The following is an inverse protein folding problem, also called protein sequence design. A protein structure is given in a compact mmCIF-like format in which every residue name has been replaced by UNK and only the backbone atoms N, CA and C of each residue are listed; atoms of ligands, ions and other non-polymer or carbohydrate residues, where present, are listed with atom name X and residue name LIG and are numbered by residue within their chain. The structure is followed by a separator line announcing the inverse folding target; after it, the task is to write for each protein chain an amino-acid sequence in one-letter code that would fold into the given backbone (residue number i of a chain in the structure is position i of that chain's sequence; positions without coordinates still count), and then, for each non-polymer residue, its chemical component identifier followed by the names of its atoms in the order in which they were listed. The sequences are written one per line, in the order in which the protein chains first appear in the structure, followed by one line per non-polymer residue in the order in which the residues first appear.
data_IF_785631211726
#
_entry.id   IF_785631211726
#
_cell.length_a   1.000
_cell.length_b   1.000
_cell.length_c   1.000
_cell.angle_alpha   90.00
_cell.angle_beta   90.00
_cell.angle_gamma   90.00
#
_symmetry.space_group_name_H-M   'P 1'
#
loop_
_entity.id
_entity.type
_entity.pdbx_description
1 polymer ?
#
# COMPACT_ATOMS: atom_id res chain seq x y z
N UNK A 1 24.77 7.51 1.64
CA UNK A 1 23.59 8.22 1.23
C UNK A 1 22.86 7.60 2.04
N UNK A 2 21.58 9.03 1.93
CA UNK A 2 20.56 8.91 2.84
C UNK A 2 19.80 7.72 2.90
N UNK A 3 18.56 6.85 3.73
CA UNK A 3 18.68 5.86 3.86
C UNK A 3 16.91 5.98 4.36
N UNK A 4 16.04 5.09 3.85
CA UNK A 4 14.96 4.75 5.01
C UNK A 4 15.57 4.22 6.29
N UNK A 5 15.22 5.04 8.14
CA UNK A 5 15.90 4.05 8.95
C UNK A 5 14.65 3.95 9.78
N UNK A 6 14.91 3.02 10.95
CA UNK A 6 14.10 2.49 12.28
C UNK A 6 14.70 3.41 13.18
N UNK A 7 14.22 4.25 13.95
CA UNK A 7 14.24 4.24 15.63
C UNK A 7 13.60 3.84 16.39
N UNK A 8 13.62 3.35 17.23
CA UNK A 8 13.08 2.63 18.60
C UNK A 8 13.44 3.41 19.82
N UNK A 9 14.47 4.29 19.96
CA UNK A 9 14.60 5.06 21.18
C UNK A 9 13.54 5.28 22.06
N UNK A 10 12.07 5.78 21.36
CA UNK A 10 11.27 6.19 22.23
C UNK A 10 10.34 5.21 22.84
N UNK A 11 10.67 4.08 22.60
CA UNK A 11 10.01 2.50 23.22
C UNK A 11 11.21 2.09 24.12
N UNK A 12 12.99 2.36 24.26
CA UNK A 12 13.54 2.10 25.39
C UNK A 12 12.73 1.75 26.44
N UNK A 13 11.70 2.41 27.02
CA UNK A 13 11.59 2.26 28.58
C UNK A 13 11.01 1.28 28.46
N UNK A 14 9.88 0.52 26.98
CA UNK A 14 9.54 -1.00 27.17
C UNK A 14 9.83 -1.97 26.47
N UNK A 15 11.87 -1.62 26.23
CA UNK A 15 11.88 -2.98 25.86
C UNK A 15 13.19 -2.68 26.17
N UNK A 16 13.97 -3.66 26.87
CA UNK A 16 15.51 -3.91 27.26
C UNK A 16 16.42 -4.44 26.52
N UNK A 17 17.63 -4.58 26.73
CA UNK A 17 18.65 -4.95 26.23
C UNK A 17 18.78 -6.49 25.45
N UNK A 18 17.93 -6.90 26.72
CA UNK A 18 18.19 -8.30 26.88
C UNK A 18 16.83 -9.01 26.15
N UNK A 19 15.69 -8.56 25.80
CA UNK A 19 14.64 -9.10 25.13
C UNK A 19 15.25 -8.63 23.86
N UNK A 20 16.59 -7.33 23.42
CA UNK A 20 16.60 -7.62 22.02
C UNK A 20 17.84 -8.49 21.74
N UNK A 21 18.33 -9.01 22.49
CA UNK A 21 19.37 -9.83 22.58
C UNK A 21 18.35 -11.42 22.62
N UNK A 22 17.56 -11.64 22.85
CA UNK A 22 16.94 -13.28 23.25
C UNK A 22 16.42 -12.60 21.41
N UNK A 23 15.81 -11.48 21.21
CA UNK A 23 15.27 -11.87 19.43
C UNK A 23 15.69 -12.04 18.29
N UNK A 24 16.94 -11.45 18.62
CA UNK A 24 17.85 -11.60 17.38
C UNK A 24 18.24 -12.88 17.21
N UNK A 25 18.12 -14.18 17.80
CA UNK A 25 18.58 -15.42 17.43
C UNK A 25 17.18 -16.25 16.71
N UNK A 26 16.05 -15.25 17.15
CA UNK A 26 14.61 -15.80 16.44
C UNK A 26 14.36 -15.07 15.47
N UNK A 27 14.70 -14.26 15.20
CA UNK A 27 14.79 -13.39 13.87
C UNK A 27 15.59 -13.44 12.72
N UNK A 28 16.86 -14.02 13.28
CA UNK A 28 17.83 -15.40 12.66
C UNK A 28 17.28 -16.05 11.90
N UNK A 29 16.77 -17.07 12.98
CA UNK A 29 16.06 -18.36 12.22
C UNK A 29 14.76 -18.20 11.21
N UNK A 30 13.99 -16.76 11.37
CA UNK A 30 12.99 -16.36 10.64
C UNK A 30 13.46 -16.36 9.64
N UNK A 31 15.14 -15.46 9.36
CA UNK A 31 15.47 -14.72 7.95
C UNK A 31 16.04 -15.98 7.51
N UNK A 32 16.37 -16.60 8.20
CA UNK A 32 16.99 -18.20 7.25
C UNK A 32 16.30 -18.85 7.16
N UNK A 33 14.91 -18.78 7.52
CA UNK A 33 13.45 -19.44 6.79
C UNK A 33 13.23 -18.72 5.91
N UNK A 34 12.89 -17.32 5.56
CA UNK A 34 12.20 -16.85 4.58
C UNK A 34 13.04 -17.11 3.44
N UNK A 35 14.67 -16.39 3.42
CA UNK A 35 15.51 -16.38 1.92
C UNK A 35 16.15 -17.79 2.03
N UNK A 36 15.71 -18.61 2.56
CA UNK A 36 16.12 -20.31 1.64
C UNK A 36 14.78 -20.87 1.05
N UNK A 37 13.93 -20.11 1.60
CA UNK A 37 12.25 -20.23 0.90
C UNK A 37 11.95 -21.92 1.48
N UNK A 38 12.41 -22.11 2.83
CA UNK A 38 11.64 -23.54 3.37
C UNK A 38 10.56 -23.23 4.30
N UNK A 39 9.99 -21.87 4.61
CA UNK A 39 9.22 -21.99 5.28
C UNK A 39 7.41 -21.88 4.97
N UNK A 40 6.65 -22.07 5.41
CA UNK A 40 5.25 -21.82 4.97
C UNK A 40 4.77 -20.78 3.57
N UNK A 41 4.22 -21.19 2.49
CA UNK A 41 4.10 -20.29 2.25
C UNK A 41 5.17 -19.60 1.05
N UNK A 42 6.03 -20.55 0.81
CA UNK A 42 7.63 -20.34 -0.06
C UNK A 42 6.99 -20.32 -1.40
N UNK A 43 5.81 -20.92 -1.94
CA UNK A 43 5.19 -20.33 -3.29
C UNK A 43 4.94 -19.12 -4.15
N UNK A 44 5.00 -18.05 -2.76
CA UNK A 44 4.72 -16.96 -2.72
C UNK A 44 6.07 -16.02 -2.13
N UNK A 45 7.05 -16.61 -2.47
CA UNK A 45 8.63 -15.39 -2.28
C UNK A 45 8.95 -14.85 -3.36
N UNK A 46 8.32 -14.95 -4.58
CA UNK A 46 9.32 -14.41 -5.77
C UNK A 46 9.32 -12.49 -5.31
N UNK A 47 8.71 -12.37 -4.62
CA UNK A 47 9.09 -10.53 -4.46
C UNK A 47 10.03 -10.44 -3.63
N UNK A 48 11.27 -11.34 -3.14
CA UNK A 48 12.20 -11.04 -2.42
C UNK A 48 13.07 -10.66 -3.32
N UNK A 49 12.75 -11.64 -4.50
CA UNK A 49 14.35 -11.01 -5.75
C UNK A 49 13.98 -9.84 -6.95
N UNK A 50 12.56 -9.86 -6.82
CA UNK A 50 11.97 -8.99 -7.75
C UNK A 50 12.54 -8.20 -8.18
N UNK A 51 13.54 -6.88 -7.05
CA UNK A 51 13.75 -5.45 -7.46
C UNK A 51 14.96 -5.82 -7.96
N UNK A 52 15.96 -6.99 -8.25
CA UNK A 52 16.99 -7.10 -9.01
C UNK A 52 16.60 -8.45 -10.28
N UNK A 53 15.96 -9.15 -10.52
CA UNK A 53 15.55 -10.16 -11.29
C UNK A 53 13.68 -10.07 -11.48
N UNK A 54 14.03 -8.95 -12.42
CA UNK A 54 12.55 -8.69 -12.97
C UNK A 54 12.44 -8.80 -14.68
N UNK A 55 11.56 -9.01 -15.41
CA UNK A 55 11.20 -9.45 -16.60
C UNK A 55 11.74 -8.18 -17.31
N UNK A 56 12.76 -8.11 -18.18
CA UNK A 56 12.99 -6.33 -18.47
C UNK A 56 12.33 -6.25 -19.89
N UNK A 57 11.85 -7.32 -20.63
CA UNK A 57 10.83 -6.57 -21.52
C UNK A 57 9.79 -6.23 -21.32
N UNK A 58 9.24 -6.65 -20.08
CA UNK A 58 7.95 -6.64 -20.15
C UNK A 58 8.38 -5.60 -19.33
N UNK A 59 9.31 -4.72 -18.37
CA UNK A 59 9.07 -3.77 -17.80
C UNK A 59 9.18 -2.31 -18.90
N UNK A 60 10.03 -2.89 -20.13
CA UNK A 60 10.49 -1.77 -21.15
C UNK A 60 9.19 -2.10 -21.97
N UNK A 61 8.10 -2.68 -21.97
CA UNK A 61 6.60 -2.70 -22.65
C UNK A 61 5.46 -2.06 -21.56
N UNK A 62 6.04 -2.03 -20.50
CA UNK A 62 5.09 -1.02 -19.27
C UNK A 62 5.46 -0.04 -19.19
N UNK A 63 6.42 0.81 -19.93
CA UNK A 63 7.03 2.08 -19.91
C UNK A 63 6.72 2.49 -21.16
N UNK A 64 6.32 1.51 -22.41
CA UNK A 64 6.08 2.25 -23.71
C UNK A 64 4.09 2.10 -23.60
N UNK A 65 3.83 1.51 -23.04
CA UNK A 65 2.07 1.43 -22.83
C UNK A 65 1.96 2.58 -22.03
N UNK A 66 2.52 2.64 -20.54
CA UNK A 66 2.13 3.90 -19.78
C UNK A 66 2.66 5.08 -20.90
N UNK A 67 3.42 5.66 -21.54
CA UNK A 67 3.26 6.74 -22.94
C UNK A 67 2.46 6.95 -24.05
N UNK A 68 2.39 5.46 -24.42
CA UNK A 68 0.71 5.78 -25.20
C UNK A 68 -0.30 5.91 -24.10
N UNK A 69 -0.37 5.36 -23.43
CA UNK A 69 -2.07 6.41 -21.99
C UNK A 69 -1.58 7.71 -22.16
N UNK A 70 -0.61 7.86 -21.77
CA UNK A 70 -0.05 9.36 -21.57
C UNK A 70 -0.54 10.77 -22.94
N UNK A 71 -0.35 9.72 -23.66
CA UNK A 71 -0.39 10.78 -25.22
C UNK A 71 -1.66 10.67 -25.38
N UNK A 72 -2.85 9.50 -25.43
CA UNK A 72 -3.90 9.36 -25.87
C UNK A 72 -4.59 9.36 -25.06
N UNK A 73 -5.22 9.58 -23.86
CA UNK A 73 -5.89 9.63 -22.70
C UNK A 73 -5.80 10.68 -22.01
N UNK A 74 -6.99 11.11 -21.75
CA UNK A 74 -6.91 12.00 -20.41
C UNK A 74 -6.94 11.15 -19.20
N UNK A 75 -8.06 10.44 -19.11
CA UNK A 75 -8.32 9.93 -17.60
C UNK A 75 -7.70 8.01 -18.08
N UNK A 76 -7.41 7.32 -17.25
CA UNK A 76 -6.61 6.19 -17.04
C UNK A 76 -7.44 5.58 -15.90
N UNK A 77 -8.58 4.65 -15.90
CA UNK A 77 -9.42 3.83 -15.08
C UNK A 77 -8.02 2.48 -14.42
N UNK A 78 -8.03 2.39 -13.39
CA UNK A 78 -7.35 1.37 -12.55
C UNK A 78 -8.18 0.66 -11.74
N UNK A 79 -8.99 -0.31 -12.34
CA UNK A 79 -9.84 -0.95 -12.04
C UNK A 79 -9.53 -2.62 -11.18
N UNK A 80 -9.16 -2.84 -10.25
CA UNK A 80 -8.96 -3.92 -9.08
C UNK A 80 -9.29 -3.48 -7.56
N UNK A 81 -8.79 -4.45 -6.32
CA UNK A 81 -9.59 -4.13 -5.26
C UNK A 81 -8.26 -4.86 -4.73
N UNK A 82 -7.97 -4.74 -3.25
CA UNK A 82 -7.06 -5.00 -2.33
C UNK A 82 -5.42 -4.86 -3.11
N UNK A 83 -4.43 -5.43 -3.04
CA UNK A 83 -3.06 -5.66 -3.79
C UNK A 83 -3.55 -5.33 -5.21
N UNK A 84 -4.31 -5.79 -6.15
CA UNK A 84 -4.43 -5.03 -7.40
C UNK A 84 -4.44 -3.33 -7.79
N UNK A 85 -4.56 -2.76 -6.14
CA UNK A 85 -4.81 -0.98 -6.79
C UNK A 85 -3.68 -0.36 -5.65
N UNK A 86 -4.31 -1.01 -4.30
CA UNK A 86 -3.56 -0.24 -3.14
C UNK A 86 -2.16 0.58 -3.02
N UNK A 87 -1.15 -0.23 -3.46
CA UNK A 87 0.50 -0.47 -3.50
C UNK A 87 0.63 1.09 -4.78
N UNK A 88 -0.08 0.69 -5.85
CA UNK A 88 0.08 2.01 -7.55
C UNK A 88 -0.58 2.72 -6.63
N UNK A 89 -1.57 3.26 -5.71
CA UNK A 89 -2.30 4.36 -5.41
C UNK A 89 -1.61 5.13 -4.49
N UNK A 90 -1.29 4.19 -3.39
CA UNK A 90 0.00 4.55 -2.41
C UNK A 90 0.86 5.06 -3.07
N UNK A 91 1.96 4.33 -4.15
CA UNK A 91 2.85 5.08 -4.46
C UNK A 91 2.20 6.26 -5.35
N UNK A 92 1.82 6.60 -6.33
CA UNK A 92 0.98 7.68 -6.77
C UNK A 92 0.59 8.91 -6.20
N UNK A 93 0.11 9.03 -4.96
CA UNK A 93 -0.29 9.74 -3.97
C UNK A 93 0.82 10.19 -2.97
N UNK A 94 1.96 8.96 -2.64
CA UNK A 94 2.82 9.67 -2.54
C UNK A 94 3.81 10.21 -3.11
N UNK A 95 4.32 10.03 -4.34
CA UNK A 95 4.68 10.45 -5.31
C UNK A 95 4.33 11.92 -6.08
N UNK A 96 3.17 12.08 -6.22
CA UNK A 96 2.81 12.99 -7.11
C UNK A 96 2.05 14.25 -5.67
N UNK A 97 1.19 15.39 -6.69
CA UNK A 97 1.15 16.21 -6.61
C UNK A 97 -0.15 15.67 -5.93
N UNK A 98 -0.48 16.24 -4.10
CA UNK A 98 -1.42 16.02 -3.26
C UNK A 98 -3.34 16.52 -4.23
N UNK A 99 -3.21 17.05 -4.70
CA UNK A 99 -4.94 17.37 -5.89
C UNK A 99 -4.52 16.78 -6.98
N UNK A 100 -3.78 15.93 -7.12
CA UNK A 100 -3.59 15.62 -8.75
C UNK A 100 -4.57 15.42 -9.79
N UNK A 101 -5.65 14.88 -9.89
CA UNK A 101 -6.66 14.81 -10.80
C UNK A 101 -7.40 16.16 -10.53
N UNK A 102 -7.42 17.67 -9.46
CA UNK A 102 -7.63 18.69 -9.86
C UNK A 102 -6.86 20.00 -10.51
N UNK A 103 -5.37 19.70 -10.38
CA UNK A 103 -4.93 20.22 -11.14
C UNK A 103 -5.12 20.22 -12.68
N UNK A 104 -4.69 21.84 -13.30
CA UNK A 104 -4.73 21.43 -15.00
C UNK A 104 -3.64 20.45 -15.60
N UNK A 105 -4.24 19.73 -16.70
CA UNK A 105 -3.33 19.26 -17.60
C UNK A 105 -1.69 19.72 -17.58
N UNK A 106 -1.68 21.19 -17.65
CA UNK A 106 -0.05 21.52 -17.83
C UNK A 106 0.66 21.54 -16.49
N UNK A 107 0.60 21.71 -15.63
CA UNK A 107 0.58 21.00 -14.66
C UNK A 107 1.01 19.84 -14.18
N UNK A 108 -0.14 19.08 -14.03
CA UNK A 108 -0.09 17.45 -14.23
C UNK A 108 0.43 16.42 -15.25
N UNK A 109 0.83 17.17 -16.31
CA UNK A 109 1.46 16.17 -17.61
C UNK A 109 0.92 14.88 -17.76
N UNK A 110 0.03 14.72 -17.08
CA UNK A 110 -0.33 13.09 -16.91
C UNK A 110 -2.15 13.01 -17.00
N UNK A 111 -2.45 11.73 -17.37
CA UNK A 111 -4.12 11.64 -17.35
C UNK A 111 -3.95 11.63 -15.89
N UNK A 112 -5.09 11.71 -15.88
CA UNK A 112 -6.07 11.58 -14.16
C UNK A 112 -6.19 10.52 -14.03
N UNK A 113 -6.37 10.13 -12.83
CA UNK A 113 -6.17 8.35 -12.87
C UNK A 113 -7.24 8.33 -11.38
N UNK A 114 -8.33 7.46 -11.65
CA UNK A 114 -9.33 6.89 -10.91
C UNK A 114 -9.37 5.66 -10.81
N UNK A 115 -9.86 5.12 -9.13
CA UNK A 115 -9.98 3.93 -8.66
C UNK A 115 -11.20 3.52 -8.95
N UNK A 116 -11.40 2.00 -8.88
CA UNK A 116 -12.88 1.72 -9.30
C UNK A 116 -12.97 0.48 -9.34
N UNK A 117 -14.08 -0.46 -9.18
CA UNK A 117 -13.48 -1.94 -8.75
C UNK A 117 -13.05 -2.31 -7.11
N UNK A 118 -12.86 -1.61 -6.87
CA UNK A 118 -12.26 -1.27 -5.19
C UNK A 118 -13.56 -1.74 -4.35
N UNK A 119 -14.80 -1.43 -4.79
CA UNK A 119 -15.70 -0.92 -4.21
C UNK A 119 -17.21 -1.55 -5.31
N UNK A 120 -18.67 -1.69 -4.83
CA UNK A 120 -19.75 -2.26 -5.40
C UNK A 120 -21.03 -0.74 -4.86
N UNK A 121 -20.02 -0.02 -4.84
CA UNK A 121 -20.86 1.62 -4.92
C UNK A 121 -21.88 1.37 -6.03
N UNK A 122 -23.07 1.42 -6.30
CA UNK A 122 -23.94 2.04 -7.44
C UNK A 122 -23.36 3.46 -7.37
N UNK A 123 -23.91 4.56 -6.29
CA UNK A 123 -23.61 5.81 -6.58
C UNK A 123 -21.83 5.87 -6.92
N UNK A 124 -20.96 5.70 -6.21
CA UNK A 124 -19.46 5.40 -6.54
C UNK A 124 -19.23 5.60 -8.22
N UNK A 125 -19.93 4.41 -8.32
CA UNK A 125 -19.60 3.71 -10.37
C UNK A 125 -20.31 5.08 -11.42
N UNK A 126 -21.96 5.75 -10.94
CA UNK A 126 -22.27 6.46 -11.59
C UNK A 126 -21.93 7.49 -11.58
N UNK A 127 -20.90 7.67 -10.28
CA UNK A 127 -20.50 9.50 -10.55
C UNK A 127 -19.54 9.56 -10.78
N UNK A 128 -18.54 8.33 -11.18
CA UNK A 128 -17.20 8.26 -12.08
C UNK A 128 -17.39 8.01 -13.66
N UNK A 129 -18.64 7.26 -14.14
CA UNK A 129 -19.34 7.62 -15.30
C UNK A 129 -19.52 8.96 -15.70
N UNK A 130 -20.34 10.36 -14.68
CA UNK A 130 -20.09 11.34 -15.15
C UNK A 130 -18.76 12.13 -15.15
N UNK A 131 -17.68 11.86 -14.54
CA UNK A 131 -16.23 12.23 -14.42
C UNK A 131 -15.62 11.68 -15.47
N UNK A 132 -15.77 10.78 -15.56
CA UNK A 132 -15.40 10.44 -17.34
C UNK A 132 -15.67 11.33 -17.98
N UNK A 133 -17.12 11.06 -18.51
CA UNK A 133 -17.93 11.85 -19.57
C UNK A 133 -17.46 11.22 -21.29
N UNK A 134 -17.29 12.31 -21.70
CA UNK A 134 -16.97 11.99 -23.00
C UNK A 134 -15.38 11.98 -23.42
N UNK A 135 -14.52 12.45 -22.34
CA UNK A 135 -13.00 11.97 -22.33
C UNK A 135 -12.53 11.24 -22.72
N UNK A 136 -11.36 11.37 -23.40
CA UNK A 136 -10.69 10.04 -24.19
C UNK A 136 -10.22 9.52 -22.57
N UNK A 137 -10.04 8.08 -22.41
CA UNK A 137 -9.49 7.39 -21.28
C UNK A 137 -9.35 6.02 -21.96
N UNK A 138 -8.58 5.24 -20.82
CA UNK A 138 -7.83 4.22 -20.72
C UNK A 138 -8.52 2.84 -19.45
N UNK A 139 -8.24 1.83 -20.01
CA UNK A 139 -8.34 0.76 -18.75
C UNK A 139 -7.38 0.05 -18.56
N UNK A 140 -7.26 0.20 -17.67
CA UNK A 140 -5.92 -0.95 -16.88
C UNK A 140 -6.47 -1.91 -15.80
N UNK A 141 -7.18 -2.77 -16.14
CA UNK A 141 -8.11 -4.33 -15.57
C UNK A 141 -7.01 -5.34 -14.97
N UNK A 142 -6.84 -5.02 -13.40
CA UNK A 142 -5.67 -5.52 -12.90
C UNK A 142 -6.70 -7.15 -12.11
N UNK A 143 -6.49 -8.17 -12.54
CA UNK A 143 -7.15 -9.20 -11.71
C UNK A 143 -6.17 -10.59 -11.82
N UNK A 144 -5.93 -11.16 -11.29
CA UNK A 144 -5.31 -12.74 -11.47
C UNK A 144 -5.99 -13.76 -12.20
N UNK A 145 -7.47 -13.76 -11.53
CA UNK A 145 -8.49 -15.17 -11.92
C UNK A 145 -9.39 -14.10 -13.08
N UNK A 146 -9.58 -12.79 -12.84
CA UNK A 146 -10.53 -12.28 -14.29
C UNK A 146 -11.85 -12.28 -13.36
N UNK A 147 -12.04 -13.48 -12.06
CA UNK A 147 -13.49 -13.40 -11.81
C UNK A 147 -13.77 -12.49 -10.67
N UNK A 148 -12.88 -11.94 -9.77
CA UNK A 148 -13.37 -11.13 -8.78
C UNK A 148 -14.25 -10.16 -8.74
N UNK A 149 -15.77 -10.34 -7.99
CA UNK A 149 -16.77 -9.79 -8.54
C UNK A 149 -16.91 -8.12 -8.49
N UNK A 150 -15.78 -7.89 -7.25
CA UNK A 150 -16.26 -6.03 -7.27
C UNK A 150 -15.54 -5.66 -9.37
N UNK A 151 -14.04 -6.08 -9.06
CA UNK A 151 -13.24 -5.45 -10.11
C UNK A 151 -14.59 -5.97 -11.68
N UNK A 152 -14.66 -6.87 -11.80
CA UNK A 152 -15.28 -7.53 -12.62
C UNK A 152 -16.61 -7.01 -13.42
N UNK A 153 -17.46 -6.39 -12.28
CA UNK A 153 -18.36 -5.60 -12.38
C UNK A 153 -18.07 -4.22 -12.79
N UNK A 154 -17.51 -3.53 -12.11
CA UNK A 154 -16.55 -2.32 -12.75
C UNK A 154 -16.09 -2.25 -14.21
N UNK A 155 -15.68 -3.42 -14.53
CA UNK A 155 -14.63 -3.43 -15.91
C UNK A 155 -16.05 -3.70 -16.71
N UNK A 156 -17.22 -4.17 -16.37
CA UNK A 156 -18.23 -4.43 -17.51
C UNK A 156 -18.92 -3.64 -18.01
N UNK A 157 -18.99 -2.17 -16.51
CA UNK A 157 -19.97 -1.09 -17.11
C UNK A 157 -18.45 -0.27 -18.26
N UNK A 158 -17.30 -0.17 -17.45
CA UNK A 158 -16.46 0.68 -18.18
C UNK A 158 -16.22 -0.11 -19.72
N UNK A 159 -15.70 -0.96 -19.89
CA UNK A 159 -15.36 -1.69 -20.93
C UNK A 159 -16.98 -1.67 -21.96
N UNK A 160 -18.08 -1.30 -21.64
CA UNK A 160 -18.93 -1.26 -22.54
C UNK A 160 -18.96 0.34 -22.45
N UNK A 161 -18.93 1.22 -22.20
CA UNK A 161 -19.29 2.57 -22.72
C UNK A 161 -17.53 3.02 -23.34
N UNK A 162 -16.47 2.30 -23.26
CA UNK A 162 -15.16 2.06 -23.92
C UNK A 162 -15.66 2.03 -25.36
N UNK A 163 -16.34 0.55 -25.73
CA UNK A 163 -16.69 0.39 -26.98
C UNK A 163 -17.75 1.02 -27.60
N UNK A 164 -18.75 1.81 -27.04
CA UNK A 164 -19.50 2.62 -27.37
C UNK A 164 -18.68 3.51 -28.39
N UNK A 165 -18.19 4.19 -27.54
CA UNK A 165 -17.31 5.36 -27.84
C UNK A 165 -16.62 4.89 -29.14
N UNK A 166 -15.59 4.08 -28.64
CA UNK A 166 -14.60 3.99 -29.81
C UNK A 166 -14.99 2.88 -31.32
N UNK A 167 -15.79 1.96 -30.47
CA UNK A 167 -15.90 0.87 -31.56
C UNK A 167 -15.38 -0.44 -31.05
N UNK A 168 -15.53 -1.89 -31.10
CA UNK A 168 -14.70 -2.96 -30.14
C UNK A 168 -13.13 -3.05 -30.50
N UNK A 169 -12.70 -2.82 -31.80
CA UNK A 169 -11.25 -2.93 -32.11
C UNK A 169 -10.32 -1.37 -31.49
N UNK A 170 -11.00 0.02 -31.75
CA UNK A 170 -10.02 0.82 -30.88
C UNK A 170 -10.46 0.66 -29.61
N UNK A 171 -11.15 0.46 -28.92
CA UNK A 171 -11.55 -0.27 -27.79
C UNK A 171 -10.50 -0.78 -26.59
N UNK A 172 -10.30 -2.01 -28.24
CA UNK A 172 -9.53 -3.01 -27.19
C UNK A 172 -7.88 -2.51 -27.00
N UNK A 173 -7.67 -1.62 -27.83
CA UNK A 173 -6.09 -1.00 -27.99
C UNK A 173 -6.24 0.08 -26.69
N UNK A 174 -6.99 0.12 -25.60
CA UNK A 174 -7.17 1.17 -25.13
C UNK A 174 -7.16 0.17 -23.67
N UNK A 175 -7.37 -1.16 -23.62
CA UNK A 175 -7.83 -1.99 -22.50
C UNK A 175 -5.86 -2.48 -22.24
N UNK A 176 -5.80 -2.52 -20.89
CA UNK A 176 -4.62 -3.17 -20.55
C UNK A 176 -4.87 -4.01 -19.77
N UNK A 177 -4.45 -5.25 -19.98
CA UNK A 177 -5.15 -6.56 -18.66
C UNK A 177 -3.72 -6.91 -17.84
N UNK A 178 -4.07 -6.49 -16.53
CA UNK A 178 -2.71 -6.94 -15.72
C UNK A 178 -3.21 -8.11 -14.94
N UNK A 179 -3.09 -9.86 -15.77
CA UNK A 179 -3.35 -10.56 -15.16
C UNK A 179 -2.50 -12.23 -15.50
N UNK A 180 -2.96 -12.93 -15.11
CA UNK A 180 -2.44 -14.45 -15.12
C UNK A 180 -1.50 -14.50 -16.40
N UNK A 181 -0.28 -15.04 -16.51
CA UNK A 181 0.48 -15.68 -17.57
C UNK A 181 -0.55 -16.18 -18.88
N UNK A 182 -1.11 -17.41 -18.08
CA UNK A 182 -1.53 -18.26 -19.12
C UNK A 182 -2.98 -19.10 -19.19
N UNK A 183 -3.93 -18.39 -17.86
CA UNK A 183 -5.49 -18.89 -17.32
C UNK A 183 -5.90 -18.03 -17.04
N UNK A 184 -7.32 -18.10 -16.60
CA UNK A 184 -8.60 -17.18 -16.16
C UNK A 184 -9.13 -16.85 -17.11
N UNK A 185 -10.23 -16.16 -16.72
CA UNK A 185 -10.95 -15.31 -17.43
C UNK A 185 -10.57 -14.26 -17.83
N UNK A 186 -10.30 -13.27 -17.58
CA UNK A 186 -9.20 -12.36 -18.36
C UNK A 186 -8.44 -12.45 -19.25
N UNK A 187 -7.76 -13.24 -18.84
CA UNK A 187 -6.43 -13.69 -19.74
C UNK A 187 -6.89 -14.43 -21.20
N UNK A 188 -7.96 -15.33 -20.88
CA UNK A 188 -9.01 -15.64 -22.18
C UNK A 188 -9.26 -14.71 -22.81
N UNK A 189 -10.18 -13.42 -22.41
CA UNK A 189 -10.60 -12.20 -22.78
C UNK A 189 -9.57 -11.55 -23.44
N UNK A 190 -8.14 -10.93 -22.61
CA UNK A 190 -7.07 -10.49 -23.35
C UNK A 190 -6.85 -11.14 -24.56
N UNK A 191 -6.56 -12.11 -24.88
CA UNK A 191 -6.24 -13.05 -25.92
C UNK A 191 -7.55 -13.15 -27.04
N UNK A 192 -8.47 -13.25 -27.10
CA UNK A 192 -9.65 -12.65 -28.04
C UNK A 192 -9.82 -11.80 -28.26
N UNK A 193 -9.85 -11.05 -27.05
CA UNK A 193 -10.23 -9.89 -27.65
C UNK A 193 -8.86 -8.43 -28.65
N UNK A 194 -7.94 -9.45 -28.65
CA UNK A 194 -6.01 -8.68 -28.21
C UNK A 194 -6.11 -7.42 -27.29
N UNK A 195 -6.32 -7.12 -26.50
CA UNK A 195 -5.63 -6.60 -25.00
C UNK A 195 -4.60 -6.75 -24.74
N UNK A 196 -3.65 -5.52 -24.64
CA UNK A 196 -2.28 -5.85 -24.31
C UNK A 196 -2.17 -6.18 -23.06
N UNK A 197 -1.49 -7.58 -22.72
CA UNK A 197 -1.57 -7.57 -21.03
C UNK A 197 -0.18 -8.27 -20.77
N UNK A 198 -0.54 -7.52 -19.34
CA UNK A 198 1.15 -8.00 -18.24
C UNK A 198 1.07 -9.26 -17.07
N UNK A 199 1.80 -9.44 -16.75
CA UNK A 199 1.87 -11.01 -15.81
C UNK A 199 1.36 -10.22 -14.55
N UNK A 200 0.92 -11.37 -13.85
CA UNK A 200 0.32 -11.34 -12.23
C UNK A 200 1.60 -12.63 -12.02
N UNK A 201 2.85 -12.30 -11.22
CA UNK A 201 3.16 -13.52 -11.19
C UNK A 201 2.77 -14.71 -10.43
N UNK A 202 3.08 -15.74 -10.46
CA UNK A 202 2.33 -17.02 -9.74
C UNK A 202 2.73 -16.78 -8.18
N UNK A 203 4.30 -16.72 -8.27
CA UNK A 203 4.93 -16.67 -7.29
C UNK A 203 4.63 -15.34 -6.20
N UNK A 204 4.09 -14.46 -6.16
CA UNK A 204 3.94 -13.06 -5.71
C UNK A 204 2.22 -12.82 -5.27
N UNK A 205 2.25 -12.75 -4.12
CA UNK A 205 0.64 -12.09 -3.35
C UNK A 205 0.62 -11.08 -3.70
N UNK A 206 -0.75 -10.55 -3.59
CA UNK A 206 -1.25 -9.96 -3.90
C UNK A 206 -0.79 -8.36 -3.47
N UNK A 207 -0.59 -8.16 -2.07
CA UNK A 207 -0.04 -7.61 -1.09
C UNK A 207 1.47 -7.27 -1.15
N UNK A 208 2.02 -8.17 -1.97
CA UNK A 208 3.64 -8.20 -2.31
C UNK A 208 3.94 -7.60 -3.56
N UNK A 209 2.58 -7.11 -4.43
CA UNK A 209 2.77 -7.12 -5.28
C UNK A 209 2.84 -5.56 -6.07
N UNK A 210 3.19 -4.77 -5.56
CA UNK A 210 3.65 -3.07 -5.79
C UNK A 210 4.39 -3.36 -6.74
N UNK A 211 5.87 -3.75 -7.08
CA UNK A 211 6.35 -3.72 -7.88
C UNK A 211 6.47 -5.13 -9.35
N UNK A 212 5.40 -5.80 -9.27
CA UNK A 212 5.03 -5.84 -10.38
C UNK A 212 4.71 -5.43 -11.59
N UNK A 213 4.21 -5.76 -12.48
CA UNK A 213 3.19 -4.62 -13.32
C UNK A 213 1.90 -4.58 -13.37
N UNK A 214 1.53 -5.20 -11.51
CA UNK A 214 0.02 -4.61 -11.28
C UNK A 214 0.20 -3.56 -10.90
N UNK A 215 1.46 -2.85 -9.73
CA UNK A 215 1.86 -1.60 -8.93
C UNK A 215 2.47 -0.88 -10.25
N UNK A 216 3.53 -1.01 -11.29
CA UNK A 216 4.60 -0.24 -12.16
C UNK A 216 3.93 0.28 -13.31
N UNK A 217 2.48 -0.63 -14.13
CA UNK A 217 2.21 0.20 -15.08
C UNK A 217 1.16 1.41 -14.96
N UNK A 218 -0.12 1.35 -14.09
CA UNK A 218 0.03 2.85 -13.26
C UNK A 218 0.49 4.44 -12.73
N UNK A 219 1.47 3.47 -12.04
CA UNK A 219 2.59 4.20 -11.17
C UNK A 219 3.25 5.17 -12.41
N UNK A 220 3.87 4.11 -13.66
CA UNK A 220 4.59 4.88 -14.83
C UNK A 220 3.41 5.91 -15.12
N UNK A 221 2.18 5.27 -15.69
CA UNK A 221 1.29 6.24 -15.99
C UNK A 221 1.11 7.56 -14.78
N UNK A 222 0.97 7.89 -14.16
CA UNK A 222 1.18 8.72 -13.06
C UNK A 222 2.60 9.85 -13.64
N UNK A 223 3.63 9.74 -14.43
CA UNK A 223 4.49 10.07 -14.47
C UNK A 223 6.25 10.01 -13.92
N UNK A 224 5.48 8.93 -12.68
CA UNK A 224 6.35 8.71 -11.92
C UNK A 224 7.86 7.54 -12.44
N UNK A 225 9.30 7.84 -11.86
CA UNK A 225 9.97 7.09 -12.60
C UNK A 225 10.25 6.16 -11.80
N UNK A 226 9.96 4.58 -12.51
CA UNK A 226 9.70 3.09 -11.88
C UNK A 226 11.25 2.79 -12.08
N UNK A 227 12.08 3.03 -13.02
CA UNK A 227 13.33 2.49 -12.92
C UNK A 227 14.04 2.97 -10.95
N UNK A 228 14.19 4.81 -10.97
CA UNK A 228 14.27 4.70 -9.33
C UNK A 228 13.37 4.14 -8.28
N UNK A 229 12.52 3.91 -8.65
CA UNK A 229 11.33 2.95 -7.52
C UNK A 229 12.25 1.73 -7.60
N UNK A 230 12.48 0.82 -8.41
CA UNK A 230 13.16 -0.36 -8.31
C UNK A 230 14.28 0.10 -8.08
N UNK A 231 15.26 0.62 -8.29
CA UNK A 231 16.96 0.90 -7.53
C UNK A 231 16.27 1.34 -6.45
N UNK A 232 15.38 1.59 -5.93
CA UNK A 232 15.53 2.10 -4.36
C UNK A 232 14.84 0.70 -3.53
N UNK A 233 14.11 0.18 -4.34
CA UNK A 233 13.56 -1.30 -3.76
C UNK A 233 15.02 -2.22 -3.70
N UNK A 234 15.94 -2.58 -4.46
CA UNK A 234 17.28 -2.81 -4.66
C UNK A 234 18.10 -2.60 -3.49
N UNK A 235 17.92 -0.98 -3.28
CA UNK A 235 18.84 -1.11 -2.05
C UNK A 235 18.26 -1.44 -0.58
N UNK A 236 16.67 -1.14 -0.48
CA UNK A 236 16.35 -2.27 0.43
C UNK A 236 16.50 -3.41 0.31
N UNK A 237 16.01 -3.87 -0.13
CA UNK A 237 16.56 -5.18 -0.71
C UNK A 237 17.95 -5.27 0.07
N UNK A 238 19.61 -5.25 -0.68
CA UNK A 238 20.87 -5.37 -0.19
C UNK A 238 20.68 -4.89 1.49
N UNK A 239 19.94 -4.02 1.95
CA UNK A 239 19.75 -3.69 3.23
C UNK A 239 19.40 -5.21 4.33
N UNK A 240 18.31 -5.00 3.98
CA UNK A 240 17.75 -6.41 4.08
C UNK A 240 18.38 -7.77 4.52
N UNK A 241 18.91 -8.18 3.21
CA UNK A 241 19.55 -9.31 2.95
C UNK A 241 21.20 -9.60 3.79
N UNK A 242 21.85 -8.71 3.56
CA UNK A 242 23.45 -8.47 3.95
C UNK A 242 23.65 -8.09 5.25
N UNK A 243 22.88 -6.89 6.29
CA UNK A 243 23.03 -6.52 7.31
C UNK A 243 23.27 -7.18 8.15
N UNK A 244 24.06 -7.49 9.33
CA UNK A 244 23.38 -8.14 10.43
C UNK A 244 22.45 -7.38 11.31
N UNK A 245 21.99 -8.09 12.17
CA UNK A 245 20.87 -7.58 13.01
C UNK A 245 20.65 -6.16 13.56
N UNK A 246 22.17 -5.85 14.23
CA UNK A 246 22.54 -4.75 14.93
C UNK A 246 22.46 -3.83 13.66
N UNK A 247 22.36 -3.63 12.62
CA UNK A 247 22.48 -2.67 11.42
C UNK A 247 21.61 -2.90 10.88
N UNK A 248 20.33 -3.56 10.77
CA UNK A 248 19.27 -4.08 9.74
C UNK A 248 18.18 -3.52 10.35
N UNK A 249 17.40 -2.03 10.39
CA UNK A 249 16.40 -1.70 10.66
C UNK A 249 14.89 -2.61 10.37
N UNK A 250 15.06 -3.23 9.22
CA UNK A 250 13.39 -4.24 9.07
C UNK A 250 13.79 -5.10 10.08
N UNK A 251 14.77 -6.08 10.48
CA UNK A 251 14.92 -7.29 11.23
C UNK A 251 14.74 -6.41 12.48
N UNK A 252 15.29 -5.36 13.06
CA UNK A 252 15.12 -4.84 14.47
C UNK A 252 13.47 -4.18 14.56
N UNK A 253 12.77 -3.63 13.35
CA UNK A 253 11.39 -3.59 13.21
C UNK A 253 10.25 -4.54 13.79
N UNK A 254 10.41 -5.65 12.92
CA UNK A 254 10.10 -6.61 13.23
C UNK A 254 10.37 -7.79 14.72
N UNK A 255 11.40 -7.31 15.34
CA UNK A 255 11.65 -7.59 16.60
C UNK A 255 10.76 -6.82 17.26
N UNK A 256 11.08 -5.96 17.36
CA UNK A 256 10.48 -4.65 18.56
C UNK A 256 8.97 -5.18 18.41
N UNK A 257 8.09 -5.13 17.34
CA UNK A 257 6.88 -5.16 17.11
C UNK A 257 6.23 -7.08 18.20
N UNK A 258 7.71 -7.94 17.58
CA UNK A 258 7.13 -9.31 18.16
C UNK A 258 7.09 -9.00 20.22
N UNK A 259 8.31 -7.88 20.51
CA UNK A 259 8.52 -8.16 21.84
C UNK A 259 7.27 -7.40 22.41
N UNK A 260 6.68 -6.23 21.82
CA UNK A 260 5.51 -5.14 22.64
C UNK A 260 4.03 -5.86 22.03
N UNK A 261 4.18 -7.15 21.34
CA UNK A 261 3.12 -8.04 21.40
C UNK A 261 2.97 -8.66 22.84
N UNK A 262 4.23 -9.21 23.06
CA UNK A 262 4.33 -10.57 23.70
C UNK A 262 3.79 -9.60 25.67
N UNK A 263 4.23 -8.42 25.19
CA UNK A 263 4.17 -7.33 27.02
C UNK A 263 2.74 -6.79 26.42
N UNK A 264 1.61 -7.27 25.49
CA UNK A 264 0.00 -6.86 25.61
C UNK A 264 0.06 -5.85 24.51
N UNK A 265 0.79 -5.33 23.90
CA UNK A 265 0.96 -4.27 22.82
C UNK A 265 -0.13 -5.11 21.74
N UNK A 266 -0.92 -5.41 21.38
CA UNK A 266 -2.16 -5.85 20.17
C UNK A 266 -2.58 -5.17 19.67
N UNK A 267 -2.49 -3.50 19.12
CA UNK A 267 -2.79 -2.58 18.23
C UNK A 267 -1.47 -1.75 18.01
N UNK A 268 -0.87 -1.91 16.20
CA UNK A 268 -0.02 -0.83 16.30
C UNK A 268 -0.87 -0.10 15.09
N UNK A 269 -0.52 1.27 15.84
CA UNK A 269 -0.95 2.67 14.57
C UNK A 269 0.10 3.63 13.97
N UNK A 270 -0.01 2.82 12.88
CA UNK A 270 0.86 3.68 11.62
C UNK A 270 0.04 4.86 12.26
N UNK A 271 0.84 6.04 12.21
CA UNK A 271 0.77 7.65 11.92
C UNK A 271 1.48 8.95 11.00
N UNK A 272 1.03 9.01 10.48
CA UNK A 272 1.76 9.71 9.30
C UNK A 272 1.02 11.73 9.72
N UNK A 273 2.28 12.17 9.29
CA UNK A 273 1.57 14.09 9.33
C UNK A 273 1.54 14.73 7.90
N UNK A 274 2.20 13.93 6.51
CA UNK A 274 1.94 14.21 5.32
C UNK A 274 0.50 13.80 4.99
N UNK A 275 -0.48 13.89 4.54
CA UNK A 275 -1.74 13.70 3.83
C UNK A 275 -1.31 12.68 2.72
N UNK A 276 -0.46 12.82 1.70
CA UNK A 276 0.14 12.20 0.76
C UNK A 276 0.47 10.55 1.30
N UNK A 277 0.41 10.77 2.62
CA UNK A 277 1.16 9.51 3.08
C UNK A 277 -0.34 8.30 3.57
N UNK A 278 -1.61 8.87 3.55
CA UNK A 278 -2.50 8.01 3.75
C UNK A 278 -2.40 6.97 3.02
N UNK A 279 -2.61 6.74 1.43
CA UNK A 279 -2.21 5.31 0.83
C UNK A 279 -1.19 4.50 1.41
N UNK A 280 -0.32 5.13 1.62
CA UNK A 280 0.91 4.16 2.30
C UNK A 280 0.89 3.21 3.70
N UNK A 281 -0.21 4.01 4.50
CA UNK A 281 -0.74 3.35 5.70
C UNK A 281 -2.02 2.31 5.21
N UNK A 282 -2.69 2.82 4.23
CA UNK A 282 -3.89 1.96 3.95
C UNK A 282 -3.30 0.78 3.24
N UNK A 283 -1.90 0.53 2.74
CA UNK A 283 -1.39 -0.74 2.01
C UNK A 283 -0.55 -1.33 3.11
N UNK A 284 0.05 -0.66 4.14
CA UNK A 284 0.68 -1.51 4.76
C UNK A 284 -0.36 -1.95 5.84
N UNK A 285 -1.63 -1.24 6.06
CA UNK A 285 -2.51 -2.16 6.91
C UNK A 285 -2.91 -3.28 6.17
N UNK A 286 -3.24 -3.46 5.08
CA UNK A 286 -3.51 -4.94 3.94
C UNK A 286 -2.32 -5.75 4.41
N UNK A 287 -1.25 -5.30 4.13
CA UNK A 287 0.22 -5.82 4.41
C UNK A 287 0.31 -6.41 5.78
N UNK A 288 0.36 -5.90 6.61
CA UNK A 288 -0.09 -6.59 7.88
C UNK A 288 -1.03 -7.69 8.27
N UNK A 289 -2.22 -7.26 7.88
CA UNK A 289 -3.48 -7.18 8.39
C UNK A 289 -3.92 -8.89 8.02
N UNK A 290 -3.57 -9.02 6.80
CA UNK A 290 -3.51 -10.18 6.26
C UNK A 290 -2.30 -11.24 6.61
N UNK A 291 -1.11 -10.47 6.08
CA UNK A 291 0.19 -11.65 6.77
C UNK A 291 0.30 -12.43 7.85
N UNK A 292 -0.14 -11.18 9.40
CA UNK A 292 -0.26 -12.03 10.60
C UNK A 292 -1.82 -12.02 11.27
N UNK A 293 -2.72 -11.68 10.94
CA UNK A 293 -4.14 -11.74 11.46
C UNK A 293 -4.46 -13.59 10.67
N UNK A 294 -3.88 -14.07 11.46
CA UNK A 294 -4.19 -15.59 11.32
C UNK A 294 -4.30 -16.76 12.38
N UNK A 295 -4.81 -17.72 12.54
CA UNK A 295 -4.48 -18.69 13.64
C UNK A 295 -5.13 -18.08 15.19
N UNK A 296 -6.07 -17.09 15.37
CA UNK A 296 -6.31 -15.86 16.26
C UNK A 296 -5.22 -15.44 16.67
N UNK A 297 -3.99 -15.08 15.72
CA UNK A 297 -3.11 -14.18 16.80
C UNK A 297 -2.77 -12.81 15.56
N UNK A 298 -1.68 -12.12 15.73
CA UNK A 298 -1.39 -11.20 15.05
C UNK A 298 -1.77 -9.80 15.52
N UNK A 299 -1.44 -8.96 15.50
CA UNK A 299 -1.00 -7.21 15.92
C UNK A 299 -2.12 -6.64 14.64
N UNK A 300 -2.99 -6.36 15.55
CA UNK A 300 -4.66 -5.53 14.42
C UNK A 300 -3.73 -3.91 14.04
N UNK A 301 -3.31 -4.08 12.68
CA UNK A 301 -2.61 -3.08 12.23
C UNK A 301 -3.73 -1.81 11.99
N UNK A 302 -3.73 -0.86 12.51
CA UNK A 302 -4.34 0.58 12.33
C UNK A 302 -3.96 1.47 11.78
N UNK A 303 -4.27 2.69 11.56
CA UNK A 303 -4.14 4.06 10.87
C UNK A 303 -4.34 5.14 11.83
N UNK A 304 -3.25 6.58 11.57
CA UNK A 304 -4.47 7.79 11.59
C UNK A 304 -3.49 8.74 11.17
N UNK A 305 -4.37 9.46 10.40
CA UNK A 305 -3.70 10.92 10.05
C UNK A 305 -3.65 12.33 10.99
N UNK A 306 -2.32 12.27 11.20
CA UNK A 306 -2.15 13.50 12.01
C UNK A 306 -1.97 14.67 11.73
N UNK A 307 -2.11 16.41 11.67
CA UNK A 307 -2.82 16.36 13.23
C UNK A 307 -4.50 16.06 12.88
N UNK A 308 -4.84 15.55 12.08
CA UNK A 308 -6.53 15.73 11.81
C UNK A 308 -6.68 14.83 12.93
N UNK A 309 -6.22 13.32 13.19
CA UNK A 309 -6.92 12.61 14.06
C UNK A 309 -6.39 12.63 15.59
N UNK A 310 -5.74 13.83 16.14
CA UNK A 310 -5.64 14.25 17.39
C UNK A 310 -7.12 14.47 18.20
N UNK A 311 -7.83 15.21 17.12
CA UNK A 311 -8.98 15.65 17.55
C UNK A 311 -10.12 15.04 17.35
N UNK A 312 -9.79 13.52 17.58
CA UNK A 312 -10.51 12.28 16.75
C UNK A 312 -10.19 10.70 17.81
N UNK A 313 -9.20 10.60 17.81
CA UNK A 313 -8.26 9.32 18.16
C UNK A 313 -7.55 9.66 19.32
N UNK A 314 -6.79 10.69 19.66
CA UNK A 314 -5.99 11.27 20.04
C UNK A 314 -6.36 11.40 22.01
N UNK A 315 -7.28 11.64 21.76
CA UNK A 315 -7.71 11.01 23.56
C UNK A 315 -7.99 9.65 23.86
N UNK A 316 -7.72 9.06 23.03
CA UNK A 316 -7.91 7.38 23.52
C UNK A 316 -6.57 6.72 23.14
N UNK A 317 -5.79 7.35 22.07
CA UNK A 317 -3.90 7.10 22.52
C UNK A 317 -3.53 7.52 23.51
N UNK A 318 -3.38 8.58 23.65
CA UNK A 318 -3.10 9.75 25.34
C UNK A 318 -3.52 8.72 26.48
N UNK A 319 -5.12 8.30 26.69
CA UNK A 319 -5.83 8.14 28.23
C UNK A 319 -6.44 6.83 27.86
N UNK A 320 -7.03 6.01 26.92
CA UNK A 320 -7.34 4.52 26.63
C UNK A 320 -6.83 3.59 26.87
N UNK A 321 -7.25 2.45 26.75
CA UNK A 321 -6.74 1.07 26.96
C UNK A 321 -5.19 1.22 26.37
N UNK A 322 -4.01 1.06 27.13
CA UNK A 322 -3.00 0.51 27.17
C UNK A 322 -2.43 -0.51 26.06
N UNK A 323 -3.20 -1.07 25.02
CA UNK A 323 -3.05 -2.10 24.42
C UNK A 323 -2.35 -1.98 23.13
N UNK A 324 -1.80 -0.18 23.13
CA UNK A 324 -1.41 -0.32 21.75
C UNK A 324 0.01 0.72 21.70
N UNK A 325 0.68 0.28 20.89
CA UNK A 325 1.78 1.45 19.96
C UNK A 325 1.66 2.23 18.90
N UNK A 326 2.68 2.92 18.68
CA UNK A 326 2.89 3.87 17.60
C UNK A 326 3.85 3.71 16.69
N UNK A 327 3.83 3.44 15.29
CA UNK A 327 4.78 3.62 13.79
C UNK A 327 4.22 4.65 13.41
N UNK A 328 5.45 5.95 13.78
CA UNK A 328 5.42 7.12 13.41
C UNK A 328 5.94 6.91 11.64
N UNK A 329 5.25 7.27 10.89
CA UNK A 329 6.08 7.57 9.31
C UNK A 329 6.12 8.94 9.13
N UNK A 330 7.80 9.41 9.87
CA UNK A 330 8.57 10.52 9.83
C UNK A 330 8.98 11.16 7.80
N UNK A 331 8.62 11.97 7.49
CA UNK A 331 9.27 12.05 5.94
C UNK A 331 10.04 13.61 6.34
N UNK A 332 11.69 13.55 6.37
CA UNK A 332 12.91 14.56 7.03
C UNK A 332 12.70 15.45 6.12
N UNK A 333 12.31 15.33 4.99
CA UNK A 333 12.42 16.47 3.93
C UNK A 333 11.07 17.14 3.64
N UNK A 334 10.38 17.91 3.74
CA UNK A 334 9.02 17.90 2.88
C UNK A 334 9.32 18.76 1.34
N UNK A 335 8.91 18.54 0.44
CA UNK A 335 8.91 19.11 -1.10
C UNK A 335 8.62 20.60 -1.13
N UNK A 336 7.56 21.28 -0.45
CA UNK A 336 7.34 22.44 -0.18
C UNK A 336 7.40 23.33 0.97
N UNK A 337 7.85 24.44 0.39
CA UNK A 337 7.67 25.02 1.90
C UNK A 337 6.81 26.11 2.06
N UNK A 338 5.92 26.57 3.05
CA UNK A 338 5.09 27.54 3.27
C UNK A 338 5.97 28.07 4.44
N UNK A 339 5.99 29.68 4.48
CA UNK A 339 6.28 30.19 5.47
C UNK A 339 5.36 31.25 6.25
N UNK A 340 5.40 31.06 6.77
CA UNK A 340 4.01 32.26 8.03
C UNK A 340 4.80 33.91 8.06
N UNK A 341 4.06 34.23 7.65
CA UNK A 341 3.86 36.02 7.56
C UNK A 341 3.39 36.39 9.28
N UNK A 342 4.23 37.48 9.26
CA UNK A 342 3.58 38.07 10.71
C UNK A 342 2.23 39.02 10.28
N UNK A 343 1.29 39.07 10.95
CA UNK A 343 0.10 39.73 10.96
C UNK A 343 0.16 40.89 11.60
N UNK A 344 -0.38 41.98 10.73
CA UNK A 344 -0.50 43.41 11.58
C UNK A 344 -0.97 43.60 12.65
N UNK A 345 -2.45 42.69 12.99
CA UNK A 345 -2.91 42.21 14.25
C UNK A 345 -3.32 41.02 14.84
N UNK A 346 -2.11 40.66 15.90
CA UNK A 346 -2.27 39.48 16.33
C UNK A 346 -3.24 39.03 17.09
N UNK A 347 -4.30 38.33 15.95
CA UNK A 347 -5.90 38.15 16.93
C UNK A 347 -5.77 36.69 17.45
N UNK A 348 -4.82 35.73 16.62
CA UNK A 348 -5.10 34.61 16.77
C UNK A 348 -4.15 34.22 17.84
N UNK A 349 -3.16 35.08 18.14
CA UNK A 349 -1.80 35.01 19.31
C UNK A 349 -0.85 33.70 18.30
N UNK A 350 -0.73 33.75 16.76
CA UNK A 350 0.25 33.12 16.01
C UNK A 350 1.55 33.67 16.06
N UNK A 351 1.83 34.97 16.10
CA UNK A 351 2.66 35.91 15.47
C UNK A 351 4.30 35.36 16.14
N UNK A 352 4.07 34.48 17.16
CA UNK A 352 5.22 33.69 17.47
C UNK A 352 6.03 32.96 16.62
N UNK A 353 4.84 32.46 15.75
CA UNK A 353 5.26 31.24 14.02
C UNK A 353 5.74 32.23 13.47
N UNK A 354 5.49 33.70 12.85
CA UNK A 354 5.92 34.46 12.06
C UNK A 354 7.76 33.80 11.51
N UNK A 355 8.28 34.21 10.30
CA UNK A 355 9.54 33.46 9.98
C UNK A 355 9.26 32.05 9.80
N UNK A 356 8.76 31.22 10.83
CA UNK A 356 8.78 29.30 10.65
C UNK A 356 7.91 29.02 9.31
N UNK A 357 8.93 27.84 8.67
CA UNK A 357 7.80 27.03 7.90
C UNK A 357 6.73 26.21 8.72
N UNK A 358 5.31 25.73 7.65
CA UNK A 358 4.61 25.35 7.85
C UNK A 358 5.13 23.81 8.75
N UNK A 359 5.98 23.21 7.81
CA UNK A 359 7.01 22.20 7.82
C UNK A 359 7.86 21.86 9.40
N UNK A 360 8.45 23.12 9.79
CA UNK A 360 8.92 22.82 11.14
C UNK A 360 7.75 22.67 12.11
N UNK A 361 6.50 23.92 12.28
CA UNK A 361 5.68 23.55 13.07
C UNK A 361 4.94 21.98 13.00
N UNK A 362 4.65 21.40 11.58
CA UNK A 362 4.35 20.09 11.80
C UNK A 362 5.16 19.08 12.68
N UNK A 363 6.71 19.23 12.41
CA UNK A 363 7.36 18.76 13.14
C UNK A 363 7.10 18.70 14.58
N UNK A 364 7.59 19.83 15.12
CA UNK A 364 6.80 20.56 16.30
C UNK A 364 5.92 19.50 16.84
N UNK A 365 4.84 19.98 15.90
CA UNK A 365 3.67 18.69 16.67
C UNK A 365 3.62 17.21 16.69
N UNK A 366 4.31 16.95 15.91
CA UNK A 366 5.19 15.16 15.92
C UNK A 366 5.49 15.00 16.92
N UNK A 367 6.83 16.03 17.41
CA UNK A 367 7.81 15.77 18.48
C UNK A 367 6.95 15.80 19.59
N UNK A 368 6.23 16.55 19.54
CA UNK A 368 5.41 17.12 21.10
C UNK A 368 4.29 16.15 20.93
N UNK A 369 3.99 15.27 20.19
CA UNK A 369 2.71 14.35 19.65
C UNK A 369 3.33 12.66 20.41
N UNK A 370 4.68 12.67 19.93
CA UNK A 370 5.67 11.29 20.52
C UNK A 370 6.38 11.35 22.14
N UNK A 371 6.48 12.86 22.16
CA UNK A 371 6.24 12.48 23.30
C UNK A 371 5.17 12.54 25.08
N UNK A 372 4.24 13.47 24.36
CA UNK A 372 2.95 13.21 25.08
C UNK A 372 2.86 11.15 25.49
N UNK A 373 2.87 10.95 24.02
CA UNK A 373 2.07 9.68 23.85
C UNK A 373 2.82 8.45 24.43
N UNK A 374 4.13 8.61 24.48
CA UNK A 374 5.71 7.71 24.78
C UNK A 374 5.33 7.94 27.18
N UNK A 375 5.05 9.18 27.34
CA UNK A 375 4.54 9.43 28.40
C UNK A 375 3.37 8.95 29.32
N UNK A 376 2.66 8.84 28.35
CA UNK A 376 1.24 7.82 28.42
C UNK A 376 1.07 6.70 28.40
N UNK A 377 2.58 6.26 28.24
CA UNK A 377 2.57 4.60 28.52
C UNK A 377 2.53 3.89 27.27
N UNK A 378 2.20 4.67 25.81
CA UNK A 378 2.07 4.43 24.05
C UNK A 378 3.65 4.23 23.60
N UNK A 379 4.49 3.24 23.45
CA UNK A 379 5.83 3.00 23.23
C UNK A 379 5.72 3.58 22.00
N UNK A 380 6.29 4.33 21.27
CA UNK A 380 6.25 5.55 19.87
C UNK A 380 7.92 4.68 19.11
N UNK A 381 7.41 4.10 17.76
CA UNK A 381 8.60 3.58 17.03
C UNK A 381 8.28 4.95 16.04
N UNK A 382 9.55 4.73 15.15
CA UNK A 382 9.78 5.88 13.76
C UNK A 382 10.77 4.98 12.90
N UNK A 383 9.80 5.09 11.63
CA UNK A 383 10.03 5.48 10.55
C UNK A 383 10.69 6.51 9.80
N UNK A 384 12.02 6.38 9.42
CA UNK A 384 12.61 8.04 8.70
C UNK A 384 12.40 7.83 7.62
N UNK A 385 11.77 8.93 6.67
CA UNK A 385 11.94 8.47 5.39
C UNK A 385 12.80 10.06 4.74
N UNK A 386 13.69 9.66 4.14
CA UNK A 386 14.29 11.03 3.83
C UNK A 386 13.40 12.54 3.11
N UNK A 387 13.06 12.15 2.64
CA UNK A 387 12.32 12.75 1.47
C UNK A 387 11.24 11.72 0.63
N UNK A 388 10.21 12.44 0.06
CA UNK A 388 9.30 11.74 -0.88
C UNK A 388 9.77 11.72 -2.12
N UNK A 389 10.52 10.84 -3.05
CA UNK A 389 10.72 10.76 -4.08
C UNK A 389 10.74 8.92 -4.15
N UNK A 390 10.67 8.61 -5.65
CA UNK A 390 10.78 6.99 -6.07
C UNK A 390 11.52 6.47 -5.39
N UNK A 391 12.82 6.72 -5.35
CA UNK A 391 14.04 5.58 -4.66
C UNK A 391 13.59 5.52 -3.08
N UNK A 392 13.49 6.42 -2.47
CA UNK A 392 13.01 6.04 -1.05
C UNK A 392 11.77 5.49 -0.59
N UNK A 393 10.79 5.64 -1.75
CA UNK A 393 9.22 4.86 -1.65
C UNK A 393 9.67 3.42 -1.66
N UNK A 394 10.23 2.90 -3.09
CA UNK A 394 11.22 1.60 -3.40
C UNK A 394 11.85 0.97 -2.16
N UNK A 395 12.56 1.68 -1.31
CA UNK A 395 12.96 1.59 -0.02
C UNK A 395 12.08 1.05 1.40
N UNK A 396 11.45 1.77 1.68
CA UNK A 396 10.45 1.96 1.98
C UNK A 396 9.15 0.31 1.79
N UNK A 397 8.69 0.45 0.81
CA UNK A 397 8.22 -0.76 0.25
C UNK A 397 8.76 -2.19 0.62
N UNK A 398 10.35 -2.06 0.49
CA UNK A 398 10.79 -3.05 0.70
C UNK A 398 11.47 -3.87 2.19
N UNK A 399 10.90 -2.65 3.00
CA UNK A 399 11.70 -2.43 4.20
C UNK A 399 9.92 -3.31 4.97
N UNK A 400 8.83 -2.95 4.33
CA UNK A 400 7.55 -2.75 5.10
C UNK A 400 7.55 -4.88 5.12
N UNK A 401 7.55 -4.68 3.37
CA UNK A 401 7.37 -6.41 2.95
C UNK A 401 8.17 -7.90 3.46
N UNK A 402 10.06 -7.03 3.90
CA UNK A 402 10.77 -8.05 4.49
C UNK A 402 10.70 -8.09 5.92
N UNK A 403 10.35 -6.90 6.79
CA UNK A 403 9.99 -7.08 8.37
C UNK A 403 8.72 -7.65 8.32
N UNK A 404 7.81 -7.74 7.59
CA UNK A 404 6.08 -8.31 7.99
C UNK A 404 6.60 -9.78 7.51
N UNK A 405 7.30 -10.23 6.29
CA UNK A 405 7.54 -11.59 5.85
C UNK A 405 8.47 -12.56 7.61
N UNK A 406 9.37 -11.67 7.81
CA UNK A 406 10.33 -11.94 9.59
C UNK A 406 8.75 -11.96 10.41
N UNK A 407 8.29 -10.93 10.70
CA UNK A 407 7.32 -10.70 11.79
C UNK A 407 6.21 -11.98 11.79
N UNK A 408 5.50 -12.07 10.52
CA UNK A 408 4.81 -13.39 10.57
C UNK A 408 5.29 -14.78 10.83
N UNK A 409 6.98 -14.73 10.60
CA UNK A 409 7.14 -16.58 11.13
C UNK A 409 7.53 -16.45 12.29
N UNK A 410 7.97 -14.78 13.15
CA UNK A 410 7.99 -14.76 14.73
C UNK A 410 6.51 -15.16 15.47
N UNK A 411 5.90 -14.99 14.76
CA UNK A 411 4.21 -15.16 15.05
C UNK A 411 3.54 -16.66 14.95
N UNK A 412 4.26 -18.00 14.30
CA UNK A 412 4.59 -18.63 13.85
C UNK A 412 3.50 -18.94 12.68
N UNK A 413 3.13 -18.37 11.84
CA UNK A 413 1.61 -18.22 11.19
C UNK A 413 2.27 -18.43 9.50
N UNK A 414 1.82 -18.72 9.03
CA UNK A 414 1.99 -18.40 7.02
C UNK A 414 2.16 -16.86 6.85
N UNK A 415 2.67 -16.44 6.61
CA UNK A 415 2.81 -14.77 5.97
C UNK A 415 1.84 -14.71 4.37
N UNK A 416 1.87 -15.38 3.96
CA UNK A 416 1.70 -15.16 2.32
C UNK A 416 0.05 -15.97 1.32
N UNK A 417 -0.33 -16.80 2.51
CA UNK A 417 -1.80 -16.80 2.38
C UNK A 417 -2.60 -16.11 3.19
N UNK A 418 -3.86 -16.09 2.50
CA UNK A 418 -4.99 -15.23 3.67
C UNK A 418 -6.53 -16.31 3.19
N UNK A 419 -6.29 -17.75 4.19
CA UNK A 419 -7.65 -18.62 4.16
C UNK A 419 -8.91 -17.86 4.84
N UNK A 420 -8.57 -16.46 5.58
CA UNK A 420 -9.99 -15.99 6.51
C UNK A 420 -10.76 -15.13 5.46
N UNK A 421 -10.71 -14.85 4.47
CA UNK A 421 -11.62 -14.13 3.11
C UNK A 421 -11.87 -14.63 2.35
N UNK A 422 -11.97 -16.01 2.52
CA UNK A 422 -12.54 -17.56 1.75
C UNK A 422 -13.95 -17.81 2.15
N UNK A 423 -14.96 -17.08 3.55
CA UNK A 423 -15.60 -17.71 4.11
C UNK A 423 -16.93 -16.74 3.69
N UNK A 424 -16.57 -15.23 3.71
CA UNK A 424 -17.81 -14.39 3.01
C UNK A 424 -17.56 -14.03 1.55
N UNK A 425 -16.62 -14.33 0.70
CA UNK A 425 -16.94 -14.86 -0.37
C UNK A 425 -18.05 -16.26 -0.97
N UNK A 426 -17.53 -16.95 0.02
CA UNK A 426 -18.99 -18.00 -0.44
C UNK A 426 -20.17 -17.36 -0.03
N UNK A 427 -20.54 -16.66 1.23
CA UNK A 427 -22.02 -15.99 1.34
C UNK A 427 -21.85 -15.27 0.67
N UNK A 428 -21.24 -14.81 0.01
CA UNK A 428 -21.82 -13.74 -0.89
C UNK A 428 -22.31 -14.33 -2.24
N UNK A 429 -21.40 -15.44 -3.01
CA UNK A 429 -21.84 -16.09 -3.73
C UNK A 429 -23.36 -16.46 -3.50
N UNK A 430 -23.07 -17.38 -2.33
CA UNK A 430 -24.88 -17.90 -2.56
C UNK A 430 -26.05 -16.76 -2.33
N UNK A 431 -25.59 -15.90 -1.51
CA UNK A 431 -26.37 -14.59 -1.40
C UNK A 431 -27.01 -14.16 -2.54
N UNK A 432 -26.26 -13.87 -3.42
CA UNK A 432 -26.13 -13.47 -5.24
C UNK A 432 -26.82 -14.72 -6.00
N UNK A 433 -27.28 -15.56 -5.49
CA UNK A 433 -27.59 -17.15 -6.11
C UNK A 433 -26.62 -17.21 -7.48
N UNK A 434 -25.29 -17.51 -7.25
CA UNK A 434 -24.37 -18.34 -7.88
C UNK A 434 -24.88 -19.65 -8.44
N UNK A 435 -24.67 -20.22 -9.47
CA UNK A 435 -25.23 -21.37 -10.12
C UNK A 435 -23.89 -22.60 -9.06
N UNK A 436 -24.40 -23.62 -7.83
CA UNK A 436 -23.85 -24.64 -7.16
C UNK A 436 -23.98 -24.04 -6.26
N UNK A 437 -24.35 -22.80 -5.58
CA UNK A 437 -24.61 -22.48 -4.18
C UNK A 437 -26.14 -22.23 -3.76
N UNK A 438 -27.00 -23.75 -4.09
CA UNK A 438 -28.70 -23.22 -3.71
C UNK A 438 -28.76 -23.64 -2.25
N UNK A 439 -28.14 -24.73 -1.63
CA UNK A 439 -27.65 -25.43 -0.31
C UNK A 439 -27.65 -24.31 0.41
N UNK A 440 -26.55 -23.52 0.17
CA UNK A 440 -26.25 -22.29 1.14
C UNK A 440 -26.58 -21.40 1.11
N UNK A 441 -27.46 -20.76 -0.10
CA UNK A 441 -28.47 -19.75 -0.10
C UNK A 441 -29.60 -19.65 0.71
N UNK A 442 -30.02 -21.20 0.90
CA UNK A 442 -31.60 -21.57 2.07
C UNK A 442 -30.57 -21.52 3.25
N UNK A 443 -30.08 -21.75 3.49
CA UNK A 443 -29.13 -21.79 5.04
C UNK A 443 -29.22 -20.57 5.40
N UNK A 444 -28.40 -19.45 4.30
CA UNK A 444 -28.10 -18.41 5.17
C UNK A 444 -29.20 -17.13 4.72
N UNK A 445 -30.74 -17.66 4.19
CA UNK A 445 -31.54 -16.17 4.00
C UNK A 445 -32.43 -17.14 5.40
N UNK A 446 -32.33 -17.92 6.07
CA UNK A 446 -32.98 -18.50 7.32
C UNK A 446 -31.98 -18.08 8.49
N UNK A 447 -30.91 -17.26 8.54
CA UNK A 447 -30.34 -16.37 9.29
C UNK A 447 -30.35 -14.82 9.38
N UNK A 448 -30.99 -14.46 7.87
CA UNK A 448 -30.98 -12.85 7.66
C UNK A 448 -32.53 -12.71 7.90
#
# INVERSE_FOLDING_TARGET
MAKVTFDYSKASSFINDNEMKYMEKLVADAKETLVSKTGAGNDFLGWIDLPIDYDKDEFARIKAAAKKIQEDSEVLLVIGIGGSYLGARAAIEFLRHSFYNNVDKSVRKTPEIYYVGNSISSTYISHLVEVVGDRDFSINMISKSGTTTEPAIAFRVFKKILENKYGKEEAAKRIYATTDKSKGALKNLANEEGYESFVVPDDVGGRFSVLTAVGLLPIAVSGADIDKLMEGAASGRKSALEKPFEENDALKYAAVRNILLRKGKSVEIVANYEPSMHYVSEWWKQLYGESEGKDQKGILPAAVDLTTDLHSMGQFIQDGARIMFETVMNVETSRCQVILEEEPIDLDGLNYLAGKSVDFINKSAMNGTILAHTDGNVPNLLVNIPEQNEFYLGELFYFFEFACGISGYLLGVNPFDQPGVESYKKNMFALLGKPGYEKEREELLKRL
#
